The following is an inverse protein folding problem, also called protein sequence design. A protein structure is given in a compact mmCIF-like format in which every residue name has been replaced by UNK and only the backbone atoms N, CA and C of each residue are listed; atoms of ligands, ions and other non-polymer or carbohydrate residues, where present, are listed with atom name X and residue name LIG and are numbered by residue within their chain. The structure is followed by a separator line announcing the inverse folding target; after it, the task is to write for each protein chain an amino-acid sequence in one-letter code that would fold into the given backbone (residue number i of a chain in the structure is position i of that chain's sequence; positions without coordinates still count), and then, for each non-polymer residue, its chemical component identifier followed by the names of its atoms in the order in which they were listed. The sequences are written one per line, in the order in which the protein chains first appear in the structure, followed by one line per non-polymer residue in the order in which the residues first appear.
data_IF_024761484220
#
_entry.id   IF_024761484220
#
_cell.length_a   1.000
_cell.length_b   1.000
_cell.length_c   1.000
_cell.angle_alpha   90.00
_cell.angle_beta   90.00
_cell.angle_gamma   90.00
#
_symmetry.space_group_name_H-M   'P 1'
#
loop_
_entity.id
_entity.type
_entity.pdbx_description
1 polymer ?
#
# COMPACT_ATOMS: atom_id res chain seq x y z
N UNK A 1 -34.53 -26.36 -14.53
CA UNK A 1 -34.52 -27.57 -15.72
C UNK A 1 -33.69 -26.57 -16.72
N UNK A 2 -32.28 -26.64 -16.91
CA UNK A 2 -31.36 -27.59 -17.41
C UNK A 2 -31.44 -26.65 -18.62
N UNK A 3 -30.19 -26.66 -18.89
CA UNK A 3 -28.83 -26.86 -20.10
C UNK A 3 -27.40 -26.43 -19.45
N UNK A 4 -26.92 -27.13 -19.49
CA UNK A 4 -25.51 -27.10 -19.75
C UNK A 4 -24.52 -27.41 -20.88
N UNK A 5 -24.16 -26.33 -21.64
CA UNK A 5 -23.46 -26.69 -22.57
C UNK A 5 -21.94 -26.37 -23.06
N UNK A 6 -20.91 -27.78 -22.78
CA UNK A 6 -19.60 -27.70 -23.18
C UNK A 6 -19.52 -27.13 -24.18
N UNK A 7 -18.38 -26.82 -24.53
CA UNK A 7 -17.55 -26.31 -25.25
C UNK A 7 -15.97 -26.56 -25.07
N UNK A 8 -15.66 -27.66 -26.30
CA UNK A 8 -14.36 -28.41 -26.35
C UNK A 8 -13.36 -27.23 -26.90
N UNK A 9 -11.99 -27.20 -26.39
CA UNK A 9 -11.20 -26.19 -27.35
C UNK A 9 -10.31 -27.13 -27.88
N UNK A 10 -10.80 -26.74 -29.03
CA UNK A 10 -9.13 -27.95 -30.32
C UNK A 10 -7.81 -26.99 -29.72
N UNK A 11 -6.92 -27.59 -29.47
CA UNK A 11 -5.11 -27.24 -29.95
C UNK A 11 -5.28 -27.14 -31.39
N UNK A 12 -4.62 -26.35 -31.89
CA UNK A 12 -3.61 -26.14 -32.88
C UNK A 12 -2.37 -25.50 -32.46
N UNK A 13 -1.20 -26.51 -32.89
CA UNK A 13 0.31 -26.10 -32.09
C UNK A 13 0.58 -25.58 -33.51
N UNK A 14 1.44 -24.25 -33.44
CA UNK A 14 2.08 -23.29 -34.62
C UNK A 14 3.46 -23.31 -34.00
N UNK A 15 4.37 -23.82 -34.44
CA UNK A 15 5.80 -23.96 -33.86
C UNK A 15 6.22 -23.23 -34.71
N UNK A 16 6.69 -21.66 -34.17
CA UNK A 16 7.83 -20.86 -34.86
C UNK A 16 9.02 -20.59 -33.70
N UNK A 17 9.97 -20.61 -34.19
CA UNK A 17 11.05 -20.92 -33.72
C UNK A 17 11.97 -19.47 -34.11
N UNK A 18 11.84 -18.40 -32.98
CA UNK A 18 12.13 -17.27 -32.92
C UNK A 18 13.91 -17.53 -31.99
N UNK A 19 14.47 -17.13 -32.38
CA UNK A 19 16.18 -17.25 -31.70
C UNK A 19 16.21 -16.37 -30.77
N UNK A 20 16.41 -16.47 -29.42
CA UNK A 20 16.36 -16.32 -27.74
C UNK A 20 17.57 -15.36 -27.92
N UNK A 21 17.98 -13.89 -28.11
CA UNK A 21 19.07 -13.33 -27.72
C UNK A 21 18.87 -13.59 -26.01
N UNK A 22 19.52 -13.86 -25.30
CA UNK A 22 19.51 -14.00 -24.20
C UNK A 22 19.96 -12.92 -23.45
N UNK A 23 19.58 -11.56 -23.37
CA UNK A 23 20.36 -11.05 -22.18
C UNK A 23 20.24 -11.71 -20.46
N UNK A 24 21.19 -12.57 -20.51
CA UNK A 24 21.39 -12.80 -19.08
C UNK A 24 21.90 -11.84 -17.87
N UNK A 25 20.82 -11.01 -17.29
CA UNK A 25 20.98 -10.21 -16.42
C UNK A 25 20.24 -10.43 -14.86
N UNK A 26 20.93 -11.37 -14.69
CA UNK A 26 20.73 -12.13 -13.53
C UNK A 26 21.70 -11.79 -12.47
N UNK A 27 22.03 -10.81 -12.13
CA UNK A 27 22.57 -10.33 -11.19
C UNK A 27 22.50 -10.84 -9.59
N UNK A 28 22.11 -12.20 -9.36
CA UNK A 28 22.10 -12.67 -8.04
C UNK A 28 23.69 -12.14 -7.26
N UNK A 29 22.99 -10.96 -6.43
CA UNK A 29 23.95 -10.75 -5.26
C UNK A 29 24.53 -12.05 -4.74
N UNK A 30 25.39 -12.19 -4.82
CA UNK A 30 26.49 -13.56 -3.68
C UNK A 30 25.88 -13.39 -2.75
N UNK A 31 25.87 -14.14 -1.83
CA UNK A 31 25.19 -14.38 -0.72
C UNK A 31 26.34 -13.75 0.80
N UNK A 32 25.87 -13.02 1.79
CA UNK A 32 27.26 -12.57 2.24
C UNK A 32 28.17 -14.08 2.93
N UNK A 33 29.25 -13.40 2.58
CA UNK A 33 30.47 -14.12 3.18
C UNK A 33 30.02 -14.52 4.69
N UNK A 34 30.10 -15.80 5.42
CA UNK A 34 30.38 -16.42 6.55
C UNK A 34 31.12 -15.93 7.14
N UNK A 35 31.78 -14.94 7.57
CA UNK A 35 32.93 -15.01 7.99
C UNK A 35 33.05 -14.73 9.78
N UNK A 36 34.34 -15.30 10.17
CA UNK A 36 34.17 -15.67 11.40
C UNK A 36 34.03 -14.45 12.87
N UNK A 37 33.51 -14.73 13.53
CA UNK A 37 33.31 -13.79 14.69
C UNK A 37 33.18 -12.04 14.69
N UNK A 38 31.70 -12.04 13.48
CA UNK A 38 30.68 -10.58 13.99
C UNK A 38 29.94 -10.21 15.00
N UNK A 39 29.71 -9.58 15.77
CA UNK A 39 28.79 -8.90 16.69
C UNK A 39 27.66 -9.48 16.19
N UNK A 40 26.60 -10.22 16.68
CA UNK A 40 25.08 -10.42 16.49
C UNK A 40 24.91 -8.84 15.59
N UNK A 41 24.90 -8.15 15.96
CA UNK A 41 24.27 -6.38 15.31
C UNK A 41 25.38 -6.20 14.38
N UNK A 42 26.22 -6.78 13.60
CA UNK A 42 26.66 -6.25 12.74
C UNK A 42 26.71 -7.14 11.73
N UNK A 43 26.21 -8.82 11.71
CA UNK A 43 25.41 -9.75 11.22
C UNK A 43 24.13 -9.41 10.31
N UNK A 44 23.40 -8.63 11.46
CA UNK A 44 21.82 -8.24 11.28
C UNK A 44 22.24 -6.75 9.86
N UNK A 45 22.94 -6.00 10.18
CA UNK A 45 23.16 -5.00 9.04
C UNK A 45 23.52 -5.19 7.65
N UNK A 46 24.52 -6.96 7.85
CA UNK A 46 24.77 -7.40 6.28
C UNK A 46 23.51 -7.99 6.13
N UNK A 47 22.28 -8.51 6.54
CA UNK A 47 21.16 -9.52 6.60
C UNK A 47 20.05 -8.10 5.86
N UNK A 48 20.58 -6.92 6.25
CA UNK A 48 19.46 -5.62 6.27
C UNK A 48 19.49 -4.84 4.79
N UNK A 49 21.10 -5.38 4.50
CA UNK A 49 21.23 -4.11 3.24
C UNK A 49 20.96 -5.70 1.99
N UNK A 50 21.10 -6.65 2.25
CA UNK A 50 20.72 -7.57 1.26
C UNK A 50 19.66 -7.52 1.09
N UNK A 51 18.81 -8.06 2.12
CA UNK A 51 17.50 -7.42 1.89
C UNK A 51 17.07 -6.42 0.83
N UNK A 52 17.16 -5.33 1.54
CA UNK A 52 17.10 -4.14 1.37
C UNK A 52 17.59 -4.19 -0.66
N UNK A 53 18.90 -4.50 -0.70
CA UNK A 53 19.26 -4.51 -2.43
C UNK A 53 18.41 -5.68 -3.24
N UNK A 54 17.84 -6.46 -2.35
CA UNK A 54 16.93 -7.72 -3.25
C UNK A 54 15.53 -7.40 -3.58
N UNK A 55 15.27 -6.86 -2.66
CA UNK A 55 13.89 -6.31 -2.24
C UNK A 55 13.45 -4.73 -3.33
N UNK A 56 14.46 -4.74 -3.53
CA UNK A 56 14.60 -3.59 -4.01
C UNK A 56 15.12 -3.54 -5.71
N UNK A 57 15.73 -4.59 -6.16
CA UNK A 57 15.82 -5.02 -7.61
C UNK A 57 14.53 -5.52 -8.03
N UNK A 58 13.74 -6.76 -6.95
CA UNK A 58 12.88 -7.41 -7.49
C UNK A 58 11.85 -6.16 -7.93
N UNK A 59 11.48 -4.64 -7.27
CA UNK A 59 10.16 -4.15 -7.48
C UNK A 59 10.60 -3.20 -8.70
N UNK A 60 11.90 -2.93 -8.79
CA UNK A 60 12.09 -2.37 -10.21
C UNK A 60 12.00 -3.34 -11.29
N UNK A 61 12.05 -4.74 -10.99
CA UNK A 61 12.20 -5.63 -12.21
C UNK A 61 10.44 -5.82 -12.52
N UNK A 62 9.29 -5.63 -11.52
CA UNK A 62 7.85 -5.58 -11.55
C UNK A 62 7.56 -4.15 -12.54
N UNK A 63 8.05 -3.40 -12.75
CA UNK A 63 8.16 -2.20 -13.88
C UNK A 63 7.93 -2.40 -15.13
N UNK A 64 6.75 -1.73 -15.86
CA UNK A 64 6.08 -2.56 -17.07
C UNK A 64 7.02 -1.13 -17.83
N UNK A 65 7.28 -0.83 -19.24
CA UNK A 65 7.55 -0.18 -19.99
C UNK A 65 6.91 1.15 -19.80
N UNK A 66 5.42 1.11 -19.97
CA UNK A 66 4.59 2.01 -19.61
C UNK A 66 4.58 3.22 -18.48
N UNK A 67 5.51 2.07 -17.11
CA UNK A 67 5.27 3.15 -15.39
C UNK A 67 4.76 2.03 -14.97
N UNK A 68 3.54 1.51 -15.22
CA UNK A 68 3.12 0.58 -14.23
C UNK A 68 4.03 -0.76 -13.41
N UNK A 69 3.15 -1.00 -12.48
CA UNK A 69 4.08 -1.55 -11.57
C UNK A 69 3.12 -2.74 -11.31
N UNK A 70 3.82 -3.86 -12.13
CA UNK A 70 2.96 -5.63 -11.60
C UNK A 70 3.09 -5.87 -10.26
N UNK A 71 1.51 -6.58 -9.68
CA UNK A 71 2.05 -6.93 -8.65
C UNK A 71 2.55 -8.60 -8.13
N UNK A 72 2.94 -8.89 -9.14
CA UNK A 72 4.25 -9.77 -9.16
C UNK A 72 4.62 -10.60 -10.44
N UNK A 73 5.60 -11.20 -10.47
CA UNK A 73 6.57 -11.64 -11.40
C UNK A 73 6.46 -12.41 -12.79
N UNK A 74 5.02 -12.63 -13.01
CA UNK A 74 4.47 -13.49 -14.21
C UNK A 74 4.02 -12.56 -14.68
N UNK A 75 3.76 -12.90 -16.07
CA UNK A 75 3.38 -12.15 -17.51
C UNK A 75 1.68 -11.78 -17.48
N UNK A 76 0.72 -12.25 -16.99
CA UNK A 76 -0.64 -11.90 -16.90
C UNK A 76 -0.48 -11.09 -15.37
N UNK A 77 0.27 -10.60 -14.75
CA UNK A 77 0.33 -10.44 -13.44
C UNK A 77 -1.17 -8.83 -13.28
N UNK A 78 -1.61 -9.22 -12.52
CA UNK A 78 -2.84 -8.20 -12.09
C UNK A 78 -1.41 -6.71 -11.61
N UNK A 79 -2.54 -5.35 -11.97
CA UNK A 79 -1.60 -4.21 -11.64
C UNK A 79 -2.66 -3.82 -10.53
N UNK A 80 -2.62 -3.69 -9.30
CA UNK A 80 -3.38 -3.31 -8.26
C UNK A 80 -2.45 -1.96 -7.53
N UNK A 81 -3.18 -0.70 -8.13
CA UNK A 81 -2.24 0.90 -7.76
C UNK A 81 -2.00 0.55 -6.45
N UNK A 82 -2.94 0.07 -5.05
CA UNK A 82 -2.50 0.35 -4.03
C UNK A 82 -1.75 -0.36 -3.46
N UNK A 83 -1.46 -1.32 -4.26
CA UNK A 83 -0.09 -2.60 -3.89
C UNK A 83 1.14 -1.89 -4.43
N UNK A 84 1.14 -1.30 -5.44
CA UNK A 84 2.69 -0.88 -5.62
C UNK A 84 2.54 0.58 -5.28
N UNK A 85 1.63 1.24 -4.49
CA UNK A 85 1.82 2.51 -4.02
C UNK A 85 2.96 2.13 -2.87
N UNK A 86 3.07 1.35 -1.86
CA UNK A 86 3.67 0.64 -0.85
C UNK A 86 5.37 0.07 -1.60
N UNK A 87 4.93 -0.07 -2.54
CA UNK A 87 6.39 -0.34 -3.12
C UNK A 87 7.11 0.69 -3.78
N UNK A 88 6.25 2.01 -4.33
CA UNK A 88 6.89 3.56 -4.74
C UNK A 88 7.30 4.18 -3.41
N UNK A 89 6.62 4.00 -2.35
CA UNK A 89 6.94 4.14 -1.13
C UNK A 89 8.40 4.44 -0.52
N UNK A 90 8.89 2.75 -0.98
CA UNK A 90 9.62 2.07 -0.14
C UNK A 90 10.91 2.24 -0.86
N UNK A 91 11.02 2.66 -2.37
CA UNK A 91 11.56 3.23 -3.37
C UNK A 91 12.06 5.05 -2.94
N UNK A 92 10.98 5.69 -2.35
CA UNK A 92 11.73 6.83 -1.65
C UNK A 92 12.48 6.84 -0.58
N UNK A 93 12.58 5.83 0.40
CA UNK A 93 13.52 5.42 1.81
C UNK A 93 14.60 5.93 0.90
N UNK A 94 15.41 5.82 -0.07
CA UNK A 94 16.60 5.72 -0.93
C UNK A 94 15.83 6.13 -2.04
N UNK A 95 16.06 7.61 -2.02
CA UNK A 95 16.32 8.09 -3.43
C UNK A 95 16.99 8.47 -4.37
N UNK A 96 17.59 7.39 -4.94
CA UNK A 96 18.38 7.06 -5.74
C UNK A 96 17.73 7.17 -6.90
N UNK A 97 18.79 7.86 -8.17
CA UNK A 97 18.55 7.87 -9.52
C UNK A 97 17.60 6.71 -9.96
N UNK A 98 17.89 5.65 -9.70
CA UNK A 98 17.13 5.00 -10.40
C UNK A 98 15.63 4.49 -9.85
N UNK A 99 15.59 4.67 -8.53
CA UNK A 99 14.41 4.83 -7.75
C UNK A 99 13.80 5.68 -8.30
N UNK A 100 14.09 6.89 -8.46
CA UNK A 100 13.22 8.24 -8.94
C UNK A 100 12.47 8.11 -10.27
N UNK A 101 13.80 7.06 -10.54
CA UNK A 101 13.21 6.79 -12.21
C UNK A 101 11.99 6.24 -12.21
N UNK A 102 11.88 4.88 -11.90
CA UNK A 102 10.62 3.85 -11.27
C UNK A 102 9.10 4.80 -10.64
N UNK A 103 9.54 5.62 -9.59
CA UNK A 103 8.66 6.46 -9.16
C UNK A 103 8.55 7.47 -9.99
N UNK A 104 8.77 8.33 -11.01
CA UNK A 104 8.08 9.36 -11.87
C UNK A 104 7.96 8.49 -12.79
N UNK A 105 8.06 7.46 -13.30
CA UNK A 105 7.59 6.61 -14.35
C UNK A 105 6.06 5.90 -13.88
N UNK A 106 5.85 5.35 -12.63
CA UNK A 106 4.71 4.70 -12.32
C UNK A 106 3.52 6.16 -11.68
N UNK A 107 4.55 6.83 -11.30
CA UNK A 107 3.23 8.43 -11.15
C UNK A 107 2.92 8.81 -12.42
N UNK A 108 3.42 8.88 -13.49
CA UNK A 108 3.00 9.37 -14.77
C UNK A 108 1.87 8.84 -15.49
N UNK A 109 1.94 6.83 -15.42
CA UNK A 109 1.32 5.82 -15.27
C UNK A 109 -0.19 5.89 -14.63
N UNK A 110 0.00 6.38 -13.38
CA UNK A 110 -1.28 6.65 -12.54
C UNK A 110 -1.99 7.93 -13.14
N UNK A 111 -1.01 9.01 -13.55
CA UNK A 111 -1.96 10.18 -14.19
C UNK A 111 -2.53 10.16 -15.52
N UNK A 112 -2.39 8.97 -15.93
CA UNK A 112 -3.02 8.11 -17.56
C UNK A 112 -4.22 7.69 -17.33
N UNK A 113 -4.15 7.29 -15.57
CA UNK A 113 -5.42 6.10 -15.56
C UNK A 113 -6.00 6.79 -14.59
N UNK A 114 -6.02 8.20 -14.85
CA UNK A 114 -7.34 8.49 -13.65
C UNK A 114 -8.63 8.75 -14.87
N UNK A 115 -9.84 8.06 -13.80
CA UNK A 115 -11.27 8.47 -14.81
C UNK A 115 -11.53 9.72 -15.08
N UNK A 116 -12.09 10.31 -15.52
CA UNK A 116 -12.74 11.10 -16.32
C UNK A 116 -13.75 11.32 -15.35
N UNK A 117 -14.55 13.00 -16.17
CA UNK A 117 -15.36 14.10 -15.32
C UNK A 117 -16.76 13.66 -15.03
N UNK A 118 -17.21 12.46 -14.65
CA UNK A 118 -18.73 11.85 -14.19
C UNK A 118 -18.23 12.68 -12.37
N UNK A 119 -19.45 13.83 -12.44
CA UNK A 119 -19.11 14.49 -11.42
C UNK A 119 -20.95 14.12 -10.40
N UNK A 120 -22.02 13.01 -11.51
CA UNK A 120 -22.52 12.61 -10.71
C UNK A 120 -22.38 11.40 -9.34
N UNK A 121 -23.50 11.68 -8.37
CA UNK A 121 -23.18 10.60 -7.37
C UNK A 121 -23.75 9.66 -7.72
N UNK A 122 -24.21 9.39 -8.77
CA UNK A 122 -25.18 8.39 -9.43
C UNK A 122 -23.86 7.01 -10.11
N UNK A 123 -23.08 7.76 -10.54
CA UNK A 123 -22.05 6.88 -11.37
C UNK A 123 -20.95 6.24 -10.03
N UNK A 124 -20.73 5.10 -9.96
CA UNK A 124 -19.90 4.66 -9.39
C UNK A 124 -18.40 5.05 -9.47
N UNK A 125 -17.95 5.89 -10.77
CA UNK A 125 -17.00 6.43 -11.02
C UNK A 125 -16.79 7.63 -10.70
N UNK A 126 -15.92 7.68 -9.79
CA UNK A 126 -15.00 9.52 -9.42
C UNK A 126 -14.19 9.68 -10.35
N UNK A 127 -14.48 10.87 -10.33
CA UNK A 127 -13.40 11.14 -10.85
C UNK A 127 -11.94 11.50 -10.66
N UNK A 128 -11.28 11.76 -10.97
CA UNK A 128 -9.87 11.31 -10.33
C UNK A 128 -9.27 9.93 -9.76
N UNK A 129 -10.32 9.00 -9.86
CA UNK A 129 -10.21 7.30 -9.15
C UNK A 129 -9.39 6.99 -10.20
N UNK A 130 -8.71 5.85 -9.84
CA UNK A 130 -8.44 4.53 -10.96
C UNK A 130 -8.84 3.52 -10.69
N UNK A 131 -8.88 2.91 -11.62
CA UNK A 131 -9.40 1.12 -11.30
C UNK A 131 -7.70 0.51 -11.51
N UNK A 132 -7.78 -1.21 -10.75
CA UNK A 132 -6.98 -2.05 -11.28
C UNK A 132 -7.04 -2.25 -12.54
N UNK A 133 -5.80 -2.78 -13.20
CA UNK A 133 -5.42 -3.39 -14.48
C UNK A 133 -4.85 -4.22 -14.30
N UNK A 134 -4.59 -4.80 -15.66
CA UNK A 134 -3.73 -6.44 -16.50
C UNK A 134 -2.78 -6.05 -17.26
N UNK A 135 -1.81 -6.74 -16.57
CA UNK A 135 -1.01 -6.56 -17.98
C UNK A 135 -0.90 -7.78 -18.59
N UNK A 136 -0.44 -7.80 -20.06
CA UNK A 136 0.63 -6.68 -20.85
C UNK A 136 0.17 -5.34 -21.00
N UNK A 137 -1.14 -5.27 -21.44
CA UNK A 137 -1.79 -4.49 -22.35
C UNK A 137 -2.22 -3.18 -21.22
N UNK A 138 -2.64 -3.34 -20.38
CA UNK A 138 -3.44 -2.53 -19.28
C UNK A 138 -4.50 -1.35 -19.83
N UNK A 139 -4.62 -2.06 -20.65
CA UNK A 139 -6.56 -1.49 -21.58
C UNK A 139 -7.82 -2.10 -20.75
N UNK A 140 -7.65 -3.18 -20.03
CA UNK A 140 -8.74 -4.08 -19.46
C UNK A 140 -8.92 -3.49 -17.89
N UNK A 141 -9.81 -2.40 -17.56
CA UNK A 141 -10.42 -2.28 -16.01
C UNK A 141 -10.22 -3.40 -15.18
N UNK A 142 -10.08 -3.65 -14.22
CA UNK A 142 -9.92 -4.95 -13.05
C UNK A 142 -11.16 -4.44 -12.17
N UNK A 143 -10.49 -4.66 -11.08
CA UNK A 143 -11.51 -4.40 -10.10
C UNK A 143 -11.65 -2.76 -9.50
N UNK A 144 -13.15 -1.79 -9.36
CA UNK A 144 -12.81 -0.89 -8.83
C UNK A 144 -13.01 -0.74 -7.33
N UNK A 145 -11.80 -0.75 -6.49
CA UNK A 145 -12.13 -1.30 -4.88
C UNK A 145 -12.17 0.26 -4.07
N UNK A 146 -11.21 0.71 -2.88
CA UNK A 146 -10.59 1.47 -2.27
C UNK A 146 -10.59 3.14 -2.86
N UNK A 147 -11.55 3.47 -3.53
CA UNK A 147 -11.35 4.93 -4.67
C UNK A 147 -10.56 5.82 -3.17
N UNK A 148 -10.91 5.75 -1.70
CA UNK A 148 -10.56 6.92 -0.87
C UNK A 148 -9.20 6.17 -0.57
N UNK A 149 -8.75 4.82 -0.83
CA UNK A 149 -7.27 4.24 0.11
C UNK A 149 -6.40 4.93 -1.27
N UNK A 150 -6.43 4.27 -2.48
CA UNK A 150 -5.72 4.55 -3.68
C UNK A 150 -5.57 5.87 -3.66
N UNK A 151 -6.14 6.75 -3.24
CA UNK A 151 -6.09 8.39 -3.48
C UNK A 151 -5.12 9.13 -2.64
N UNK A 152 -5.39 8.30 -1.29
CA UNK A 152 -4.80 8.79 0.30
C UNK A 152 -3.60 8.11 0.28
N UNK A 153 -3.02 7.14 -0.10
CA UNK A 153 -1.51 6.35 -0.22
C UNK A 153 -0.81 7.01 -1.64
N UNK A 154 -1.24 7.58 -2.91
CA UNK A 154 -0.74 8.33 -3.93
C UNK A 154 -0.28 9.40 -3.29
N UNK A 155 -1.30 10.01 -2.60
CA UNK A 155 -0.93 11.58 -1.88
C UNK A 155 0.28 11.60 -1.04
N UNK A 156 0.17 10.80 -0.64
CA UNK A 156 1.43 10.22 0.73
C UNK A 156 2.56 10.18 -0.55
N UNK A 157 2.56 9.52 -1.23
CA UNK A 157 3.71 9.18 -2.60
C UNK A 157 4.24 10.91 -3.22
N UNK A 158 2.89 11.43 -3.46
CA UNK A 158 3.28 12.79 -3.92
C UNK A 158 4.66 13.52 -2.98
N UNK A 159 3.81 13.81 -1.82
CA UNK A 159 4.30 14.35 -0.25
C UNK A 159 5.86 14.22 -0.56
N UNK A 160 6.10 12.42 -0.17
CA UNK A 160 7.38 12.32 -0.11
C UNK A 160 8.32 12.19 -0.97
N UNK A 161 7.83 12.21 -2.40
CA UNK A 161 8.49 12.72 -4.26
C UNK A 161 8.74 14.20 -3.70
N UNK A 162 7.64 15.41 -3.49
CA UNK A 162 8.23 15.99 -3.23
C UNK A 162 9.37 17.04 -1.93
N UNK A 163 9.38 15.89 -0.95
CA UNK A 163 10.34 15.95 0.23
C UNK A 163 11.36 16.07 -0.12
N UNK A 164 12.17 15.14 -1.76
CA UNK A 164 13.77 14.68 -2.00
C UNK A 164 14.45 15.51 -2.45
N UNK A 165 13.67 16.65 -3.38
CA UNK A 165 14.21 17.89 -3.80
C UNK A 165 13.27 18.81 -4.83
N UNK A 166 13.89 20.26 -4.90
CA UNK A 166 13.26 21.45 -6.07
C UNK A 166 12.88 20.83 -7.50
N UNK A 167 14.03 19.64 -7.77
CA UNK A 167 13.50 19.14 -8.84
C UNK A 167 12.17 18.46 -9.33
N UNK A 168 11.68 17.76 -7.90
CA UNK A 168 10.95 16.55 -7.98
C UNK A 168 9.78 17.65 -7.57
N UNK A 169 9.84 19.00 -6.47
CA UNK A 169 9.07 19.63 -6.71
C UNK A 169 7.93 20.41 -7.98
N UNK A 170 9.37 20.70 -8.20
CA UNK A 170 9.12 20.96 -10.35
C UNK A 170 8.11 20.32 -10.94
N UNK A 171 8.64 18.99 -10.83
CA UNK A 171 8.08 18.46 -11.68
C UNK A 171 6.51 17.80 -11.38
N UNK A 172 6.42 17.36 -9.66
CA UNK A 172 4.58 17.86 -9.61
C UNK A 172 4.17 19.05 -9.88
N UNK A 173 4.79 20.13 -9.91
CA UNK A 173 3.67 21.69 -10.47
C UNK A 173 3.23 21.32 -11.83
N UNK A 174 4.20 20.69 -12.88
CA UNK A 174 3.40 20.59 -13.64
C UNK A 174 2.26 19.40 -13.95
N UNK A 175 2.08 18.60 -12.84
CA UNK A 175 0.93 17.59 -12.46
C UNK A 175 -0.19 18.05 -11.67
N UNK A 176 -0.18 19.97 -11.04
CA UNK A 176 -1.12 20.22 -10.23
C UNK A 176 -2.70 19.58 -10.61
N UNK A 177 -2.78 19.61 -12.06
CA UNK A 177 -3.88 19.69 -12.07
C UNK A 177 -4.57 17.91 -11.67
N UNK A 178 -3.66 16.86 -12.17
CA UNK A 178 -4.07 15.42 -11.70
C UNK A 178 -3.86 15.28 -10.24
N UNK A 179 -2.50 15.96 -9.80
CA UNK A 179 -2.98 16.03 -7.77
C UNK A 179 -4.22 16.74 -7.22
N UNK A 180 -4.71 18.05 -7.95
CA UNK A 180 -5.89 18.21 -7.49
C UNK A 180 -7.17 17.54 -7.40
N UNK A 181 -7.45 16.82 -9.10
CA UNK A 181 -8.35 15.43 -9.29
C UNK A 181 -8.37 14.30 -8.39
N UNK A 182 -7.50 13.80 -7.93
CA UNK A 182 -7.05 12.63 -6.80
C UNK A 182 -7.18 13.54 -5.58
N UNK A 183 -6.54 14.49 -4.73
CA UNK A 183 -7.68 14.70 -3.52
C UNK A 183 -8.91 15.16 -3.99
N UNK A 184 -9.94 15.52 -4.82
CA UNK A 184 -11.10 15.60 -5.02
C UNK A 184 -11.77 13.95 -4.81
N UNK A 185 -11.44 13.27 -5.27
CA UNK A 185 -11.42 11.89 -5.71
C UNK A 185 -11.85 11.22 -4.28
N UNK A 186 -10.47 11.63 -3.02
CA UNK A 186 -10.75 11.20 -1.63
C UNK A 186 -11.30 11.95 -0.99
N UNK A 187 -11.36 13.30 -1.12
CA UNK A 187 -12.39 14.12 -0.18
C UNK A 187 -14.09 13.53 -0.14
N UNK A 188 -14.02 13.69 -1.75
CA UNK A 188 -15.53 12.77 -2.37
C UNK A 188 -15.96 11.48 -1.63
N UNK A 189 -15.20 10.85 -1.22
CA UNK A 189 -15.61 9.75 -0.19
C UNK A 189 -15.72 10.36 1.13
N UNK A 190 -15.47 10.99 1.65
CA UNK A 190 -15.23 11.28 3.09
C UNK A 190 -16.97 12.07 3.39
N UNK A 191 -17.53 11.11 4.18
CA UNK A 191 -18.78 11.63 4.84
C UNK A 191 -18.97 12.62 5.91
N UNK A 192 -19.38 14.01 5.80
CA UNK A 192 -18.93 15.40 6.72
C UNK A 192 -19.81 15.97 6.46
N UNK A 193 -20.30 17.19 7.50
CA UNK A 193 -21.56 18.27 7.34
C UNK A 193 -21.49 18.92 5.98
N UNK A 194 -21.01 19.04 5.20
CA UNK A 194 -20.69 19.61 4.16
C UNK A 194 -20.64 18.88 2.77
N UNK A 195 -20.58 17.24 3.07
CA UNK A 195 -20.38 16.46 2.01
C UNK A 195 -21.23 14.92 2.43
N UNK A 196 -22.66 15.14 2.68
CA UNK A 196 -23.51 13.86 2.98
C UNK A 196 -23.37 12.66 1.20
N UNK A 197 -23.29 11.99 2.20
CA UNK A 197 -22.73 10.80 0.90
C UNK A 197 -24.43 10.08 0.72
N UNK A 198 -24.66 9.82 -0.60
CA UNK A 198 -26.17 8.72 -0.87
C UNK A 198 -25.94 7.77 -0.32
N UNK A 199 -27.10 7.64 0.16
CA UNK A 199 -27.27 6.54 1.44
C UNK A 199 -26.73 6.19 2.92
N UNK A 200 -26.03 7.16 2.95
CA UNK A 200 -25.65 7.36 4.28
C UNK A 200 -25.94 8.54 5.62
N UNK A 201 -26.44 8.17 6.44
CA UNK A 201 -27.28 9.02 7.71
C UNK A 201 -26.31 10.13 8.43
N UNK A 202 -25.21 9.94 8.42
CA UNK A 202 -24.58 10.60 9.28
C UNK A 202 -23.05 11.03 8.79
N UNK A 203 -23.24 12.32 9.26
CA UNK A 203 -21.88 13.02 9.11
C UNK A 203 -20.78 12.78 9.67
N UNK A 204 -19.94 11.93 9.78
CA UNK A 204 -19.37 11.59 10.96
C UNK A 204 -17.73 11.73 10.25
N UNK A 205 -17.35 12.07 9.08
CA UNK A 205 -15.95 11.96 8.70
C UNK A 205 -15.20 11.11 8.34
N UNK A 206 -15.84 10.07 8.67
CA UNK A 206 -15.70 8.88 7.64
C UNK A 206 -15.70 8.59 6.19
N UNK A 207 -14.18 8.60 5.67
CA UNK A 207 -14.63 7.60 3.99
C UNK A 207 -15.66 6.50 4.13
N UNK A 208 -16.10 6.45 3.12
CA UNK A 208 -16.71 5.01 2.22
C UNK A 208 -15.05 4.86 1.15
N UNK A 209 -15.56 3.36 1.45
CA UNK A 209 -14.60 2.73 0.04
C UNK A 209 -14.74 3.61 -1.38
N UNK A 210 -16.01 3.24 -1.77
CA UNK A 210 -16.58 4.10 -3.50
C UNK A 210 -17.90 3.98 -3.45
N UNK A 211 -18.75 4.84 -4.15
CA UNK A 211 -19.95 5.47 -4.07
C UNK A 211 -21.27 4.05 -4.06
N UNK A 212 -20.29 2.92 -4.76
CA UNK A 212 -21.12 1.63 -5.24
C UNK A 212 -20.88 0.85 -4.21
N UNK A 213 -20.35 0.66 -3.19
CA UNK A 213 -20.00 0.38 -2.06
C UNK A 213 -19.32 1.32 -0.43
N UNK A 214 -20.92 1.63 0.32
CA UNK A 214 -20.17 2.78 0.92
C UNK A 214 -20.08 1.90 2.30
N UNK A 215 -19.38 1.42 2.39
CA UNK A 215 -18.43 0.75 3.79
C UNK A 215 -17.08 1.55 4.03
N UNK A 216 -17.24 1.87 5.24
CA UNK A 216 -16.37 2.85 5.69
C UNK A 216 -15.07 1.87 6.72
N UNK A 217 -14.28 1.33 6.63
CA UNK A 217 -13.51 0.57 6.89
C UNK A 217 -12.48 1.14 7.73
N UNK A 218 -11.92 0.76 8.98
CA UNK A 218 -11.07 1.62 9.55
C UNK A 218 -9.60 1.58 8.95
N UNK A 219 -9.24 0.13 8.44
CA UNK A 219 -7.88 0.44 7.08
C UNK A 219 -8.09 2.09 6.25
N UNK A 220 -9.07 1.54 6.09
CA UNK A 220 -9.07 2.79 4.28
C UNK A 220 -9.24 4.39 5.54
N UNK A 221 -9.78 4.44 6.41
CA UNK A 221 -9.96 5.49 7.17
C UNK A 221 -8.37 6.08 7.73
N UNK A 222 -7.67 4.87 7.73
CA UNK A 222 -6.41 5.31 8.51
C UNK A 222 -5.40 5.89 7.44
N UNK A 223 -5.59 5.01 6.10
CA UNK A 223 -5.26 5.74 5.32
C UNK A 223 -5.55 7.28 4.60
N UNK A 224 -6.49 7.21 4.75
CA UNK A 224 -7.54 8.54 4.46
C UNK A 224 -6.91 9.81 5.67
N UNK A 225 -6.72 9.25 6.52
CA UNK A 225 -5.84 10.36 7.44
C UNK A 225 -4.42 10.61 7.11
N UNK A 226 -3.65 9.77 6.78
CA UNK A 226 -2.53 9.79 6.53
C UNK A 226 -2.39 10.91 4.85
N UNK A 227 -3.54 10.63 4.02
CA UNK A 227 -3.81 11.16 2.95
C UNK A 227 -4.35 12.52 2.92
N UNK A 228 -4.98 12.83 3.99
CA UNK A 228 -5.39 14.44 4.27
C UNK A 228 -4.28 15.65 4.84
N UNK A 229 -2.97 14.36 5.36
CA UNK A 229 -2.69 15.04 6.06
C UNK A 229 -1.07 15.34 5.06
N UNK A 230 -0.77 14.50 4.16
CA UNK A 230 -0.10 14.81 2.82
C UNK A 230 -1.03 15.86 2.12
N UNK A 231 -2.32 16.14 1.92
CA UNK A 231 -2.71 17.13 0.97
C UNK A 231 -2.35 18.26 1.50
N UNK A 232 -2.71 18.46 2.99
CA UNK A 232 -2.68 19.84 3.46
C UNK A 232 -1.03 20.01 3.08
N UNK A 233 -0.08 19.55 3.05
CA UNK A 233 1.04 19.71 3.06
C UNK A 233 1.28 20.14 1.13
N UNK A 234 0.98 19.33 0.42
CA UNK A 234 0.44 19.90 -0.67
C UNK A 234 -0.15 20.76 -1.15
N UNK A 235 -1.07 21.44 -0.56
CA UNK A 235 -1.70 22.76 -0.39
C UNK A 235 -0.49 23.74 -0.10
N UNK A 236 -0.13 23.25 0.78
CA UNK A 236 1.01 24.40 1.29
C UNK A 236 2.09 24.44 0.60
N UNK A 237 2.38 23.35 -0.19
CA UNK A 237 3.54 24.03 -1.36
C UNK A 237 2.52 24.27 -2.67
N UNK A 238 1.84 24.46 -2.57
CA UNK A 238 1.10 24.95 -3.98
C UNK A 238 0.88 24.40 -4.80
N UNK A 239 0.93 22.67 -4.55
CA UNK A 239 0.97 21.23 -5.53
C UNK A 239 -0.41 20.97 -5.91
N UNK A 240 -1.53 21.57 -5.21
CA UNK A 240 -2.71 21.40 -5.07
C UNK A 240 -3.70 22.30 -5.39
N UNK A 241 -4.65 22.78 -5.66
CA UNK A 241 -5.98 23.25 -5.51
C UNK A 241 -6.90 22.49 -5.43
N UNK A 242 -7.77 23.01 -3.89
CA UNK A 242 -8.87 22.19 -3.44
C UNK A 242 -9.50 23.43 -2.81
N UNK A 243 -10.66 23.69 -2.89
CA UNK A 243 -11.84 24.70 -1.91
C UNK A 243 -12.19 23.87 -0.59
N UNK A 244 -12.16 22.17 -0.34
CA UNK A 244 -12.21 21.84 1.01
C UNK A 244 -11.28 22.52 1.87
N UNK A 245 -11.92 22.17 2.95
CA UNK A 245 -10.95 22.87 4.71
C UNK A 245 -10.36 21.47 4.97
N UNK A 246 -9.42 20.98 4.46
CA UNK A 246 -8.43 19.79 4.55
C UNK A 246 -8.45 19.29 6.49
N UNK A 247 -7.98 20.72 7.06
CA UNK A 247 -7.53 21.00 8.62
C UNK A 247 -8.97 20.15 9.29
N UNK A 248 -10.16 20.69 8.34
CA UNK A 248 -11.47 20.56 9.49
C UNK A 248 -11.67 18.97 8.97
N UNK A 249 -11.60 18.56 7.64
CA UNK A 249 -11.67 16.78 7.40
C UNK A 249 -10.89 16.63 8.70
N UNK A 250 -9.74 16.30 8.28
CA UNK A 250 -8.57 15.83 9.31
C UNK A 250 -9.35 15.59 10.99
N UNK A 251 -9.61 16.53 11.41
CA UNK A 251 -9.49 16.93 12.17
C UNK A 251 -10.79 15.57 12.96
N UNK A 252 -12.29 15.68 12.08
CA UNK A 252 -13.45 15.26 11.77
C UNK A 252 -12.89 13.85 11.48
N UNK A 253 -12.32 13.37 10.75
CA UNK A 253 -11.78 11.93 10.90
C UNK A 253 -11.47 11.47 11.62
N UNK A 254 -10.23 12.14 12.21
CA UNK A 254 -9.68 11.38 13.51
C UNK A 254 -10.25 11.28 14.55
N UNK A 255 -11.53 12.22 14.78
CA UNK A 255 -12.50 12.05 16.15
C UNK A 255 -13.12 10.94 15.68
N UNK A 256 -13.55 10.12 14.21
CA UNK A 256 -14.42 9.33 14.37
C UNK A 256 -13.99 7.80 14.07
N UNK A 257 -12.35 7.94 13.70
CA UNK A 257 -11.61 6.39 13.58
C UNK A 257 -11.28 6.39 15.02
N UNK A 258 -10.98 7.08 16.11
CA UNK A 258 -10.77 7.26 17.43
C UNK A 258 -12.39 6.78 17.97
N UNK A 259 -13.58 7.19 17.38
CA UNK A 259 -14.93 6.50 18.13
C UNK A 259 -14.91 5.65 17.74
N UNK A 260 -14.39 4.76 16.75
CA UNK A 260 -14.45 3.19 16.70
C UNK A 260 -14.00 2.51 17.34
N UNK A 261 -13.25 2.80 18.06
CA UNK A 261 -12.24 1.80 19.48
C UNK A 261 -13.72 1.75 20.65
N UNK A 262 -13.67 0.17 20.64
CA UNK A 262 -14.97 0.00 21.47
C UNK A 262 -13.99 -1.13 22.65
N UNK A 263 -14.40 -0.35 24.01
CA UNK A 263 -13.81 -0.04 25.37
C UNK A 263 -13.81 -1.44 26.09
N UNK A 264 -15.14 -1.89 25.80
CA UNK A 264 -15.79 -3.08 26.08
C UNK A 264 -14.54 -4.52 26.21
N UNK A 265 -14.59 -4.67 24.45
CA UNK A 265 -13.39 -5.52 23.61
C UNK A 265 -11.76 -5.02 23.41
N UNK A 266 -11.52 -3.98 23.62
CA UNK A 266 -10.02 -2.92 23.97
C UNK A 266 -9.65 -3.25 22.53
N UNK A 267 -10.59 -3.47 21.60
CA UNK A 267 -10.25 -2.87 19.80
C UNK A 267 -11.18 -2.34 19.56
N UNK A 268 -10.43 -1.92 18.07
CA UNK A 268 -11.29 -1.01 17.30
C UNK A 268 -12.28 -1.89 16.29
N UNK A 269 -13.77 -1.23 16.56
CA UNK A 269 -14.21 -1.96 14.84
C UNK A 269 -13.53 -1.65 13.97
N UNK A 270 -13.87 -3.12 12.81
CA UNK A 270 -12.90 -2.93 11.86
C UNK A 270 -13.29 -1.96 10.63
N UNK A 271 -14.97 -1.75 10.79
CA UNK A 271 -15.57 -1.09 9.64
C UNK A 271 -16.92 -0.23 11.06
N UNK A 272 -17.63 0.77 10.65
CA UNK A 272 -18.47 1.35 11.18
C UNK A 272 -19.67 0.16 11.45
N UNK A 273 -20.03 -0.03 12.18
CA UNK A 273 -21.48 -0.88 12.42
C UNK A 273 -20.83 -2.49 12.66
N UNK A 274 -19.70 -2.45 12.64
CA UNK A 274 -19.32 -3.74 12.49
C UNK A 274 -18.18 -4.04 13.77
N UNK A 275 -18.10 -5.40 14.58
CA UNK A 275 -17.45 -5.12 15.00
C UNK A 275 -16.21 -6.73 15.26
N UNK A 276 -15.28 -6.42 15.76
CA UNK A 276 -14.11 -6.87 15.68
C UNK A 276 -13.80 -8.41 16.42
N UNK A 277 -13.18 -9.62 15.93
CA UNK A 277 -12.71 -10.69 16.63
C UNK A 277 -11.21 -11.04 16.91
N UNK A 278 -10.54 -11.01 17.87
CA UNK A 278 -9.18 -11.24 18.14
C UNK A 278 -9.12 -12.67 17.36
N UNK A 279 -9.93 -13.67 17.35
CA UNK A 279 -9.82 -15.35 16.70
C UNK A 279 -10.04 -14.78 15.10
N UNK A 280 -10.03 -13.88 14.30
CA UNK A 280 -10.18 -13.49 13.26
C UNK A 280 -9.01 -12.85 12.46
N UNK A 281 -8.35 -13.56 11.47
CA UNK A 281 -7.32 -12.50 11.25
C UNK A 281 -7.41 -11.18 10.54
N UNK A 282 -8.43 -11.63 9.25
CA UNK A 282 -8.72 -10.54 8.53
C UNK A 282 -10.11 -10.78 8.23
N UNK A 283 -10.48 -9.20 8.12
CA UNK A 283 -9.94 -8.14 8.72
C UNK A 283 -10.01 -7.98 10.06
N UNK A 284 -10.49 -8.31 11.20
CA UNK A 284 -10.54 -7.84 12.39
C UNK A 284 -9.42 -7.53 12.88
N UNK A 285 -8.58 -8.32 13.25
CA UNK A 285 -7.18 -8.32 13.73
C UNK A 285 -6.27 -7.21 13.14
N UNK A 286 -5.79 -7.69 11.88
CA UNK A 286 -5.35 -6.67 10.69
C UNK A 286 -5.39 -5.17 10.78
N UNK A 287 -6.55 -5.05 11.01
CA UNK A 287 -7.45 -3.50 10.95
C UNK A 287 -7.03 -2.98 12.21
N UNK A 288 -6.51 -3.46 13.64
CA UNK A 288 -6.21 -3.19 14.69
C UNK A 288 -4.88 -2.42 14.54
N UNK A 289 -4.09 -2.69 13.70
CA UNK A 289 -2.91 -2.25 13.29
C UNK A 289 -2.88 -0.66 12.73
N UNK A 290 -3.53 -0.39 12.09
CA UNK A 290 -3.68 1.29 10.70
C UNK A 290 -3.83 1.78 11.57
N UNK A 291 -4.55 2.09 12.87
CA UNK A 291 -4.66 3.76 13.55
C UNK A 291 -3.01 3.65 13.99
N UNK A 292 -2.14 3.05 14.58
CA UNK A 292 -0.98 3.64 14.82
C UNK A 292 0.27 3.49 13.78
N UNK A 293 -0.14 2.75 12.79
CA UNK A 293 0.75 2.45 11.48
C UNK A 293 0.52 3.88 11.09
N UNK A 294 -0.50 4.36 10.38
CA UNK A 294 -0.54 5.47 9.52
C UNK A 294 -0.36 7.50 10.48
N UNK A 295 -0.10 6.77 11.98
CA UNK A 295 0.12 7.70 12.77
C UNK A 295 -1.20 8.77 12.87
N UNK A 296 -2.80 8.21 13.26
CA UNK A 296 -3.92 8.30 14.03
C UNK A 296 -3.88 8.54 14.88
N UNK A 297 -3.28 7.84 15.88
CA UNK A 297 -3.05 7.16 17.29
C UNK A 297 -1.36 7.16 17.18
N UNK A 298 -0.95 7.80 18.30
CA UNK A 298 0.41 7.78 18.60
C UNK A 298 0.91 6.39 18.66
N UNK A 299 2.06 5.83 18.11
CA UNK A 299 2.39 4.59 19.27
C UNK A 299 2.78 4.53 20.50
N UNK A 300 3.21 5.09 21.16
CA UNK A 300 2.72 5.42 22.25
C UNK A 300 1.92 5.61 23.21
N UNK A 301 0.96 5.83 22.32
CA UNK A 301 -0.63 5.81 23.20
C UNK A 301 -0.82 4.24 23.52
N UNK A 302 -1.58 4.05 24.95
CA UNK A 302 -1.74 3.20 26.03
C UNK A 302 -2.31 1.79 25.24
N UNK A 303 -3.40 2.65 24.44
CA UNK A 303 -4.66 1.69 23.02
C UNK A 303 -3.52 0.99 21.83
N UNK A 304 -2.74 2.01 21.01
CA UNK A 304 -2.02 1.32 20.70
C UNK A 304 -1.06 0.01 20.61
N UNK A 305 -0.72 0.68 22.29
CA UNK A 305 0.45 -0.72 22.28
C UNK A 305 -0.59 -1.86 23.09
N UNK A 306 -1.67 -1.86 23.46
CA UNK A 306 -2.83 -3.02 24.27
C UNK A 306 -3.20 -3.81 22.94
N UNK A 307 -3.83 -3.05 21.70
CA UNK A 307 -4.13 -3.40 20.53
C UNK A 307 -3.04 -4.29 19.26
N UNK A 308 -1.40 -4.03 19.86
CA UNK A 308 -0.33 -4.43 19.33
C UNK A 308 0.17 -6.08 19.97
N UNK A 309 -0.27 -5.48 21.21
CA UNK A 309 -0.13 -6.67 22.48
C UNK A 309 -1.30 -8.10 21.98
N UNK A 310 -1.98 -7.52 21.85
CA UNK A 310 -3.14 -8.73 21.60
C UNK A 310 -2.76 -9.02 20.50
N UNK A 311 -2.81 -8.65 19.32
CA UNK A 311 -2.23 -8.88 18.21
C UNK A 311 -1.10 -9.62 18.03
N UNK A 312 -0.07 -9.70 18.77
CA UNK A 312 0.93 -10.67 18.60
C UNK A 312 0.91 -12.04 19.44
N UNK A 313 -0.62 -12.12 20.99
CA UNK A 313 -0.34 -12.89 21.86
C UNK A 313 -1.51 -13.82 20.69
N UNK A 314 -2.21 -13.36 19.83
CA UNK A 314 -3.35 -14.01 19.27
C UNK A 314 -2.54 -14.94 17.79
N UNK A 315 -1.72 -13.70 17.11
CA UNK A 315 -0.84 -14.33 15.63
C UNK A 315 0.32 -14.32 16.04
N UNK A 316 0.96 -14.83 17.02
CA UNK A 316 2.58 -14.33 17.83
C UNK A 316 3.54 -15.86 16.72
N UNK A 317 3.35 -15.73 15.41
CA UNK A 317 4.36 -16.71 14.28
C UNK A 317 4.14 -16.23 13.11
N UNK A 318 3.65 -14.99 13.23
CA UNK A 318 3.91 -14.05 11.87
C UNK A 318 5.39 -13.70 11.71
N UNK A 319 6.31 -13.29 12.85
CA UNK A 319 7.63 -12.90 12.64
C UNK A 319 8.83 -13.79 12.13
N UNK A 320 8.29 -15.59 12.41
CA UNK A 320 8.78 -16.38 11.44
C UNK A 320 8.42 -17.10 10.34
N UNK A 321 7.56 -16.25 9.96
CA UNK A 321 6.94 -16.63 8.17
C UNK A 321 5.71 -17.45 8.40
N UNK A 322 4.46 -17.29 9.70
CA UNK A 322 3.79 -18.00 9.56
C UNK A 322 2.68 -17.51 8.72
N UNK A 323 1.94 -17.82 7.71
CA UNK A 323 0.77 -16.97 7.15
C UNK A 323 -0.27 -17.88 7.50
N UNK A 324 -1.30 -16.45 8.24
CA UNK A 324 -2.05 -16.48 8.28
C UNK A 324 -3.43 -16.18 7.45
N UNK A 325 -3.74 -15.74 6.36
CA UNK A 325 -4.53 -15.53 5.06
C UNK A 325 -3.17 -15.67 3.86
N UNK A 326 -3.80 -14.91 2.60
CA UNK A 326 -3.75 -16.30 1.58
C UNK A 326 -2.32 -15.62 1.18
N UNK A 327 -1.59 -14.62 1.69
CA UNK A 327 -0.23 -14.20 1.59
C UNK A 327 0.35 -13.58 2.59
N UNK A 328 1.72 -13.21 3.04
CA UNK A 328 2.44 -12.48 4.05
C UNK A 328 2.17 -11.54 4.79
N UNK A 329 1.28 -10.78 4.31
CA UNK A 329 0.74 -9.36 5.25
C UNK A 329 2.20 -8.60 6.00
N UNK A 330 3.24 -8.28 5.13
CA UNK A 330 4.46 -7.53 5.76
C UNK A 330 3.86 -6.10 6.11
N UNK A 331 2.84 -5.82 5.78
CA UNK A 331 2.20 -4.87 6.22
C UNK A 331 2.37 -4.62 8.39
N UNK A 332 2.76 -6.20 8.81
CA UNK A 332 2.45 -6.52 9.77
C UNK A 332 3.83 -5.98 10.76
N UNK A 333 5.12 -6.41 9.77
CA UNK A 333 6.49 -6.14 10.29
C UNK A 333 6.13 -4.49 9.96
N UNK A 334 5.83 -3.84 9.38
CA UNK A 334 5.80 -2.59 8.81
C UNK A 334 5.10 -1.76 10.02
N UNK A 335 4.11 -2.30 10.60
CA UNK A 335 3.38 -1.89 12.26
C UNK A 335 4.26 -1.87 13.27
N UNK A 336 4.73 -3.17 13.33
CA UNK A 336 5.91 -3.79 14.39
C UNK A 336 6.98 -2.54 14.02
N UNK A 337 7.48 -2.24 13.08
CA UNK A 337 8.75 -1.29 12.97
C UNK A 337 8.27 0.47 13.67
N UNK A 338 6.84 0.47 13.40
CA UNK A 338 6.41 1.99 13.88
C UNK A 338 6.00 1.87 15.27
N UNK A 339 6.09 0.62 15.87
CA UNK A 339 5.79 0.35 17.02
C UNK A 339 7.16 0.36 18.10
N UNK A 340 8.26 0.08 17.45
CA UNK A 340 9.46 0.05 17.50
C UNK A 340 10.21 -1.54 18.48
N UNK A 341 9.24 -2.84 18.04
CA UNK A 341 9.42 -3.97 18.26
C UNK A 341 10.92 -4.32 17.13
N UNK A 342 11.79 -4.04 17.29
CA UNK A 342 12.76 -4.37 16.79
C UNK A 342 12.88 -6.15 16.41
N UNK A 343 12.76 -7.26 17.48
CA UNK A 343 12.66 -8.00 17.86
C UNK A 343 12.04 -9.06 16.71
N UNK A 344 11.00 -8.42 16.89
CA UNK A 344 10.18 -9.09 15.81
C UNK A 344 10.09 -8.75 14.30
N UNK A 345 10.38 -7.49 13.76
CA UNK A 345 10.98 -7.00 12.70
C UNK A 345 12.57 -7.62 11.73
N UNK A 346 13.39 -7.65 13.37
CA UNK A 346 14.20 -8.34 13.19
C UNK A 346 14.42 -10.13 12.40
N UNK A 347 13.26 -10.69 12.92
CA UNK A 347 13.27 -12.28 12.91
C UNK A 347 12.86 -12.35 11.99
N UNK A 348 11.21 -11.50 11.57
CA UNK A 348 11.16 -11.39 9.95
C UNK A 348 12.20 -11.13 8.98
N UNK A 349 12.53 -10.57 8.90
CA UNK A 349 13.58 -9.93 8.01
C UNK A 349 14.71 -10.95 7.66
N UNK A 350 15.18 -11.73 9.10
CA UNK A 350 16.23 -12.79 9.26
C UNK A 350 15.64 -13.99 7.88
N UNK A 351 13.81 -13.85 8.77
CA UNK A 351 13.25 -15.30 7.79
C UNK A 351 13.12 -15.06 6.19
N UNK A 352 12.91 -13.90 5.77
CA UNK A 352 12.80 -13.74 4.37
C UNK A 352 14.12 -13.88 3.62
N UNK A 353 15.34 -13.25 4.50
CA UNK A 353 16.75 -13.20 3.96
C UNK A 353 16.48 -14.73 3.78
N UNK A 354 16.54 -15.82 4.58
CA UNK A 354 16.88 -17.33 4.30
C UNK A 354 15.62 -17.78 3.27
N UNK A 355 14.87 -17.05 2.89
CA UNK A 355 13.67 -17.20 1.33
C UNK A 355 14.81 -16.96 0.60
N UNK A 356 15.58 -15.88 0.03
CA UNK A 356 15.98 -14.93 -0.68
C UNK A 356 17.86 -15.29 -1.15
N UNK A 357 18.01 -15.73 0.14
CA UNK A 357 19.32 -16.89 -0.20
C UNK A 357 19.17 -18.29 -0.88
N UNK A 358 18.28 -18.70 -0.81
CA UNK A 358 18.10 -19.80 -1.11
C UNK A 358 17.26 -19.66 -2.59
N UNK A 359 16.95 -18.77 -3.37
CA UNK A 359 16.25 -18.51 -4.73
C UNK A 359 14.63 -19.17 -4.42
N UNK A 360 14.21 -19.36 -3.12
CA UNK A 360 12.56 -19.64 -2.86
C UNK A 360 11.90 -18.30 -2.54
N UNK A 361 11.13 -17.92 -3.46
CA UNK A 361 10.09 -17.14 -3.42
C UNK A 361 8.59 -17.17 -3.25
N UNK A 362 8.09 -16.66 -2.07
CA UNK A 362 6.83 -17.24 -2.23
C UNK A 362 5.74 -17.06 -3.00
N UNK A 363 5.07 -17.97 -3.79
CA UNK A 363 4.02 -17.55 -4.88
C UNK A 363 3.32 -16.36 -4.46
N UNK A 364 2.91 -16.07 -3.26
CA UNK A 364 1.54 -14.71 -3.14
C UNK A 364 2.97 -13.76 -2.47
N UNK A 365 4.30 -13.56 -3.07
CA UNK A 365 5.35 -12.17 -2.92
C UNK A 365 4.95 -11.18 -3.64
N UNK A 366 3.75 -10.07 -3.36
CA UNK A 366 3.36 -9.21 -4.10
C UNK A 366 4.47 -7.64 -4.34
N UNK A 367 4.30 -6.42 -5.01
CA UNK A 367 5.30 -5.70 -4.62
C UNK A 367 4.87 -4.56 -3.28
N UNK A 368 3.40 -5.12 -2.88
CA UNK A 368 3.24 -4.60 -1.62
C UNK A 368 4.00 -5.12 -0.33
N UNK A 369 4.46 -6.56 -0.63
CA UNK A 369 4.96 -6.71 0.44
C UNK A 369 5.99 -7.20 0.52
N UNK A 370 7.14 -6.63 -0.81
CA UNK A 370 8.87 -6.03 -0.98
C UNK A 370 8.45 -4.22 -0.50
N UNK A 371 7.75 -4.00 -0.45
CA UNK A 371 7.27 -2.75 0.08
C UNK A 371 7.32 -2.02 1.38
N UNK A 372 6.37 -2.93 1.78
CA UNK A 372 6.32 -2.77 3.16
C UNK A 372 7.46 -3.47 4.16
N UNK A 373 8.29 -4.50 3.49
CA UNK A 373 9.57 -5.15 3.87
C UNK A 373 10.55 -3.83 4.41
N UNK A 374 10.75 -2.56 2.97
CA UNK A 374 11.50 -2.25 3.06
C UNK A 374 11.24 -0.62 4.09
N UNK A 375 9.95 -0.51 4.17
CA UNK A 375 9.56 0.35 4.71
C UNK A 375 10.10 0.27 6.43
N UNK A 376 9.72 -1.05 6.86
CA UNK A 376 10.02 -1.90 8.43
C UNK A 376 11.21 -1.68 8.44
N UNK A 377 12.24 -2.00 7.52
CA UNK A 377 13.85 -1.83 7.71
C UNK A 377 14.38 -0.73 7.18
N UNK A 378 13.65 0.55 7.12
CA UNK A 378 14.01 2.20 6.82
C UNK A 378 13.65 2.65 8.41
N UNK A 379 12.37 2.16 9.02
CA UNK A 379 11.95 2.84 10.27
C UNK A 379 13.47 2.10 11.39
N UNK A 380 13.64 1.09 11.26
CA UNK A 380 14.37 -0.24 12.23
C UNK A 380 15.51 0.94 12.32
N UNK A 381 16.27 1.16 11.11
CA UNK A 381 17.36 1.56 11.08
C UNK A 381 17.94 2.93 11.06
N UNK A 382 16.93 3.75 11.28
CA UNK A 382 16.76 5.28 11.56
C UNK A 382 16.41 5.30 13.13
N UNK A 383 16.00 4.46 13.74
CA UNK A 383 15.28 4.71 14.83
C UNK A 383 16.72 4.28 16.15
#
# INVERSE_FOLDING_TARGET
MGLCSKITATLAAISMSLALCSCDSSSTLPPPNKGDNGSAESDMTEIYDYVRSYQTAYIRSLQLPSGAIKDKGVDNSKITPYFAHFAVLALLTEPTEPNLSVVKNYMSWYFSKLNGSSTEYNSNEIAGSVYDYFAPNETTKGTYDSVDSYAATFLEIAIRFAEVSDGCVNWLKSHKSELSKITSAMVKTIDCAENTLPGENANDGLSIAHYGYPVKYLMDNSEVNMGLKAAIKLKSKGLIDTSSDLEALLAENTGSIRGLYNESKSNYNYAKGNTSSWNKFYPDATAQLYPSLFGVVPASDPKSKLVYDKFNSSFSDWSTGKMYGSFPWTMIAYAAAVMGDKERVDAYVTHIYGLNVKGEQKENWYDAEAGALLLAIDIIRNK
#
